data_IF_085454635506
#
_entry.id   IF_085454635506
#
_cell.length_a   1.000
_cell.length_b   1.000
_cell.length_c   1.000
_cell.angle_alpha   90.00
_cell.angle_beta   90.00
_cell.angle_gamma   90.00
#
_symmetry.space_group_name_H-M   'P 1'
#
loop_
_entity.id
_entity.type
_entity.pdbx_description
1 polymer ?
#
# COMPACT_ATOMS: atom_id res chain seq x y z
N UNK A 1 -0.40 13.37 -26.19
CA UNK A 1 -0.52 12.58 -25.41
C UNK A 1 0.81 11.86 -24.56
N UNK A 2 1.68 12.17 -23.46
CA UNK A 2 2.91 10.90 -22.89
C UNK A 2 2.55 9.42 -22.75
N UNK A 3 3.32 8.68 -23.27
CA UNK A 3 3.07 7.45 -22.60
C UNK A 3 2.73 6.75 -21.22
N UNK A 4 3.14 7.61 -20.30
CA UNK A 4 2.63 7.58 -18.94
C UNK A 4 1.07 8.01 -18.99
N UNK A 5 0.69 9.25 -19.65
CA UNK A 5 -0.95 9.54 -20.06
C UNK A 5 -1.68 8.50 -20.28
N UNK A 6 -1.33 7.71 -21.73
CA UNK A 6 -1.96 6.97 -21.93
C UNK A 6 -1.90 5.96 -21.20
N UNK A 7 -0.95 4.99 -20.88
CA UNK A 7 -0.86 4.32 -19.72
C UNK A 7 -1.96 4.09 -18.11
N UNK A 8 -2.20 5.14 -17.77
CA UNK A 8 -2.86 5.78 -16.83
C UNK A 8 -4.42 6.14 -17.44
N UNK A 9 -4.78 6.57 -18.54
CA UNK A 9 -5.86 6.74 -18.83
C UNK A 9 -6.42 4.84 -19.39
N UNK A 10 -5.77 4.20 -19.96
CA UNK A 10 -6.46 2.83 -20.85
C UNK A 10 -6.63 2.41 -18.97
N UNK A 11 -5.97 2.38 -17.81
CA UNK A 11 -5.96 1.51 -16.88
C UNK A 11 -7.27 2.10 -16.26
N UNK A 12 -7.82 3.64 -16.20
CA UNK A 12 -9.21 4.34 -15.97
C UNK A 12 -10.27 3.91 -16.54
N UNK A 13 -10.01 3.48 -17.73
CA UNK A 13 -10.64 3.11 -18.69
C UNK A 13 -11.35 0.95 -18.35
N UNK A 14 -10.31 0.55 -17.74
CA UNK A 14 -10.22 -1.02 -17.40
C UNK A 14 -10.79 -1.20 -15.78
N UNK A 15 -10.71 -0.42 -15.28
CA UNK A 15 -10.99 -0.21 -13.32
C UNK A 15 -11.72 1.07 -13.49
N UNK A 16 -12.79 0.93 -12.17
CA UNK A 16 -12.44 2.36 -11.26
C UNK A 16 -12.76 1.78 -9.85
N UNK A 17 -11.86 2.58 -9.28
CA UNK A 17 -10.93 2.96 -9.58
C UNK A 17 -9.54 2.33 -9.77
N UNK A 18 -9.44 2.74 -10.87
CA UNK A 18 -7.72 2.69 -11.31
C UNK A 18 -6.91 1.88 -10.41
N UNK A 19 -6.27 0.75 -10.06
CA UNK A 19 -5.26 0.57 -9.16
C UNK A 19 -4.06 1.40 -8.82
N UNK A 20 -3.80 1.83 -7.90
CA UNK A 20 -2.08 2.95 -7.66
C UNK A 20 -0.70 2.05 -7.87
N UNK A 21 -1.19 0.88 -7.66
CA UNK A 21 0.49 -0.30 -7.68
C UNK A 21 0.33 -0.24 -9.29
N UNK A 22 -0.61 -0.04 -10.35
CA UNK A 22 -0.87 -0.24 -11.60
C UNK A 22 -0.15 1.04 -12.23
N UNK A 23 -0.32 1.94 -11.70
CA UNK A 23 -0.12 3.67 -12.35
C UNK A 23 1.28 3.41 -12.98
N UNK A 24 1.34 4.52 -14.14
CA UNK A 24 3.24 4.77 -14.16
C UNK A 24 3.57 5.25 -13.58
N UNK A 25 3.34 6.33 -13.02
CA UNK A 25 3.85 6.75 -11.85
C UNK A 25 4.63 5.83 -10.59
N UNK A 26 3.70 5.16 -9.94
CA UNK A 26 4.21 3.74 -9.01
C UNK A 26 4.85 2.95 -9.78
N UNK A 27 4.96 2.79 -11.00
CA UNK A 27 6.24 1.76 -11.58
C UNK A 27 7.56 2.43 -12.04
N UNK A 28 7.43 4.02 -11.65
CA UNK A 28 8.81 4.76 -11.72
C UNK A 28 9.08 4.63 -10.32
N UNK A 29 8.51 4.79 -9.38
CA UNK A 29 8.91 4.72 -8.00
C UNK A 29 9.80 3.42 -8.03
N UNK A 30 9.43 2.61 -8.09
CA UNK A 30 10.24 1.50 -8.38
C UNK A 30 10.90 1.08 -8.68
N UNK A 31 11.37 1.79 -10.42
CA UNK A 31 12.21 1.58 -10.86
C UNK A 31 13.34 2.45 -10.18
N UNK A 32 13.15 3.18 -9.33
CA UNK A 32 14.20 3.78 -8.88
C UNK A 32 14.72 3.01 -7.49
N UNK A 33 13.48 2.27 -7.29
CA UNK A 33 14.10 1.59 -5.86
C UNK A 33 14.63 0.31 -5.99
N UNK A 34 14.60 0.21 -7.65
CA UNK A 34 15.69 -0.70 -7.78
C UNK A 34 15.26 -2.53 -8.78
N UNK A 35 13.83 -2.20 -8.93
CA UNK A 35 13.37 -3.12 -9.95
C UNK A 35 13.40 -2.69 -11.52
N UNK A 36 13.40 -3.39 -12.43
CA UNK A 36 12.88 -3.49 -13.36
C UNK A 36 11.36 -3.24 -13.79
N UNK A 37 11.10 -2.87 -14.56
CA UNK A 37 9.26 -2.28 -14.45
C UNK A 37 9.35 -2.32 -16.36
N UNK A 38 8.22 -3.73 -16.45
CA UNK A 38 7.87 -4.13 -18.04
C UNK A 38 6.22 -4.10 -17.55
N UNK A 39 5.98 -3.06 -18.85
CA UNK A 39 4.61 -2.25 -18.70
C UNK A 39 3.74 -2.76 -19.81
N UNK A 40 2.97 -3.97 -19.59
CA UNK A 40 2.32 -5.00 -20.40
C UNK A 40 1.07 -4.71 -20.89
N UNK A 41 1.10 -4.69 -22.13
CA UNK A 41 -0.36 -4.85 -22.94
C UNK A 41 -1.04 -6.42 -23.26
N UNK A 42 -2.20 -6.77 -22.51
CA UNK A 42 -2.11 -8.38 -22.52
C UNK A 42 -2.86 -8.65 -23.72
N UNK A 43 -3.00 -9.95 -24.29
CA UNK A 43 -4.29 -10.44 -24.73
C UNK A 43 -5.93 -10.35 -24.64
N UNK A 44 -6.85 -10.06 -25.26
CA UNK A 44 -7.99 -9.79 -24.69
C UNK A 44 -8.46 -8.04 -24.03
N UNK A 45 -6.72 -7.20 -23.96
CA UNK A 45 -7.24 -5.69 -23.81
C UNK A 45 -6.58 -5.71 -22.09
N UNK A 46 -6.54 -6.46 -21.67
CA UNK A 46 -6.17 -6.38 -20.15
C UNK A 46 -4.80 -5.83 -19.97
N UNK A 47 -3.86 -5.65 -19.00
CA UNK A 47 -2.42 -4.65 -18.65
C UNK A 47 -1.99 -5.37 -17.91
N UNK A 48 -0.67 -4.73 -17.33
CA UNK A 48 0.01 -5.01 -16.03
C UNK A 48 1.29 -4.38 -16.26
N UNK A 49 1.46 -3.80 -14.88
CA UNK A 49 2.93 -3.20 -14.87
C UNK A 49 3.44 -4.06 -13.68
N UNK A 50 4.28 -4.91 -14.30
CA UNK A 50 5.08 -6.22 -13.95
C UNK A 50 6.22 -5.11 -13.21
N UNK A 51 6.71 -5.99 -11.69
CA UNK A 51 7.78 -5.29 -11.38
C UNK A 51 8.82 -6.86 -11.52
N UNK A 52 10.03 -6.75 -12.38
CA UNK A 52 11.08 -7.62 -12.63
C UNK A 52 12.00 -7.60 -11.92
N UNK A 53 12.85 -9.06 -11.24
CA UNK A 53 13.68 -8.89 -10.60
C UNK A 53 14.52 -10.63 -11.64
N UNK A 54 15.55 -10.27 -11.57
CA UNK A 54 17.01 -11.31 -11.56
C UNK A 54 17.31 -11.67 -10.37
N UNK A 55 17.42 -13.63 -10.35
CA UNK A 55 18.66 -13.92 -9.80
C UNK A 55 19.15 -15.01 -10.39
N UNK A 56 20.89 -14.69 -10.90
CA UNK A 56 21.09 -15.10 -11.74
C UNK A 56 20.68 -15.30 -13.20
N UNK A 57 20.37 -16.38 -13.55
CA UNK A 57 19.49 -16.65 -14.84
C UNK A 57 18.32 -16.57 -14.56
N UNK A 58 17.69 -16.70 -13.51
CA UNK A 58 16.62 -16.85 -13.09
C UNK A 58 15.58 -15.26 -13.09
N UNK A 59 13.94 -15.27 -13.80
CA UNK A 59 13.75 -14.19 -13.68
C UNK A 59 11.80 -14.20 -12.52
N UNK A 60 12.17 -13.14 -11.79
CA UNK A 60 10.68 -12.81 -11.25
C UNK A 60 10.05 -12.09 -11.63
N UNK A 61 8.72 -12.50 -11.76
CA UNK A 61 7.37 -11.39 -12.10
C UNK A 61 6.54 -11.36 -11.01
N UNK A 62 6.53 -9.89 -10.00
CA UNK A 62 5.48 -9.34 -9.45
C UNK A 62 4.08 -8.51 -9.60
N UNK A 63 3.30 -8.68 -9.80
CA UNK A 63 2.25 -8.19 -10.13
C UNK A 63 1.52 -7.26 -8.57
N UNK A 64 1.69 -6.30 -8.34
CA UNK A 64 1.15 -5.67 -7.22
C UNK A 64 -0.25 -5.32 -7.53
N UNK A 65 -1.63 -5.28 -7.32
CA UNK A 65 -3.24 -4.91 -7.56
C UNK A 65 -3.42 -5.32 -8.89
N UNK A 66 -2.84 -5.90 -9.71
CA UNK A 66 -2.92 -6.72 -10.78
C UNK A 66 -3.27 -8.10 -11.40
N UNK A 67 -3.51 -8.27 -12.82
CA UNK A 67 -3.41 -7.90 -13.76
C UNK A 67 -4.86 -6.80 -13.80
N UNK A 68 -5.28 -5.86 -14.78
CA UNK A 68 -5.76 -5.09 -14.55
C UNK A 68 -6.86 -5.14 -16.47
N UNK A 69 -8.12 -5.63 -16.36
CA UNK A 69 -8.76 -5.83 -15.29
C UNK A 69 -8.99 -7.28 -14.28
N UNK A 70 -8.43 -7.37 -13.47
CA UNK A 70 -8.61 -8.63 -12.55
C UNK A 70 -9.44 -9.47 -13.00
N UNK A 71 -9.38 -10.20 -14.12
CA UNK A 71 -10.24 -11.03 -14.15
C UNK A 71 -9.48 -12.27 -14.74
N UNK A 72 -10.29 -13.90 -14.95
CA UNK A 72 -9.50 -14.66 -14.98
C UNK A 72 -8.65 -15.09 -16.26
N UNK A 73 -9.55 -14.89 -17.62
CA UNK A 73 -9.13 -14.31 -19.03
C UNK A 73 -7.88 -13.50 -18.51
N UNK A 74 -7.56 -12.26 -18.09
CA UNK A 74 -6.93 -11.75 -18.15
C UNK A 74 -5.28 -12.23 -17.10
N UNK A 75 -5.62 -13.31 -16.14
CA UNK A 75 -4.74 -13.98 -15.50
C UNK A 75 -4.02 -15.08 -16.80
N UNK A 76 -5.17 -15.92 -17.08
CA UNK A 76 -4.44 -16.23 -18.50
C UNK A 76 -3.54 -15.94 -19.88
N UNK A 77 -3.74 -14.30 -20.11
CA UNK A 77 -2.59 -13.63 -20.59
C UNK A 77 -1.53 -13.56 -20.25
N UNK A 78 -1.55 -13.00 -19.03
CA UNK A 78 -0.67 -12.81 -17.95
C UNK A 78 0.63 -13.84 -18.02
N UNK A 79 0.17 -15.35 -17.48
CA UNK A 79 0.52 -16.51 -17.51
C UNK A 79 1.09 -16.93 -19.38
N UNK A 80 0.99 -16.83 -20.02
CA UNK A 80 1.48 -16.49 -21.61
C UNK A 80 2.58 -16.04 -21.74
N UNK A 81 1.96 -14.42 -21.39
CA UNK A 81 3.31 -13.67 -21.56
C UNK A 81 4.55 -13.97 -20.40
N UNK A 82 3.90 -14.39 -19.30
CA UNK A 82 5.15 -14.39 -17.78
C UNK A 82 5.86 -15.81 -18.83
N UNK A 83 5.66 -16.85 -19.61
CA UNK A 83 5.94 -17.73 -20.55
C UNK A 83 7.01 -17.51 -21.20
N UNK A 84 6.42 -16.89 -22.29
CA UNK A 84 7.00 -16.43 -23.46
C UNK A 84 8.35 -15.52 -22.63
N UNK A 85 8.41 -14.50 -21.76
CA UNK A 85 9.44 -13.82 -21.05
C UNK A 85 10.38 -14.62 -20.31
N UNK A 86 10.03 -16.08 -20.16
CA UNK A 86 10.88 -16.81 -19.61
C UNK A 86 11.13 -16.54 -18.19
N UNK A 87 9.66 -16.49 -17.71
CA UNK A 87 9.84 -16.17 -15.73
C UNK A 87 9.85 -17.54 -15.47
N UNK A 88 10.44 -17.67 -14.44
CA UNK A 88 10.88 -18.99 -13.54
C UNK A 88 9.85 -19.03 -12.29
N UNK A 89 9.23 -17.74 -12.23
CA UNK A 89 8.27 -17.13 -11.19
C UNK A 89 7.26 -15.90 -11.61
N UNK A 90 6.26 -16.25 -11.44
CA UNK A 90 4.88 -15.20 -11.30
C UNK A 90 4.27 -15.07 -9.74
N UNK A 91 4.51 -14.14 -9.30
CA UNK A 91 3.51 -13.61 -8.49
C UNK A 91 2.65 -12.54 -8.59
N UNK A 92 1.27 -12.17 -8.33
CA UNK A 92 0.21 -11.63 -8.68
C UNK A 92 -0.21 -11.47 -7.17
N UNK A 93 -0.98 -10.18 -6.79
CA UNK A 93 -1.98 -9.86 -5.37
C UNK A 93 -3.09 -8.70 -6.24
N UNK A 94 -3.70 -9.71 -7.08
CA UNK A 94 -5.11 -8.90 -7.50
C UNK A 94 -5.76 -8.11 -7.04
N UNK A 95 -6.04 -6.84 -7.49
CA UNK A 95 -6.95 -6.16 -6.40
C UNK A 95 -8.97 -6.25 -7.21
N UNK A 96 -9.21 -7.86 -6.62
CA UNK A 96 -10.63 -8.43 -7.32
C UNK A 96 -11.13 -8.54 -6.02
N UNK A 97 -12.44 -9.23 -6.10
CA UNK A 97 -12.89 -9.99 -4.98
C UNK A 97 -12.69 -11.15 -4.89
N UNK A 98 -12.90 -11.51 -3.17
CA UNK A 98 -11.65 -13.10 -2.73
C UNK A 98 -12.56 -14.25 -3.77
N UNK A 99 -13.33 -14.12 -4.73
CA UNK A 99 -13.78 -15.70 -5.18
C UNK A 99 -13.17 -15.84 -5.97
N UNK A 100 -11.94 -14.83 -6.14
CA UNK A 100 -10.26 -14.93 -7.85
C UNK A 100 -9.80 -15.61 -7.21
N UNK A 101 -9.94 -16.02 -5.75
CA UNK A 101 -8.61 -16.94 -5.54
C UNK A 101 -8.45 -18.97 -5.69
N UNK A 102 -10.30 -19.16 -6.14
CA UNK A 102 -10.65 -20.38 -6.56
C UNK A 102 -10.37 -20.54 -7.90
N UNK A 103 -11.07 -19.21 -8.66
CA UNK A 103 -9.98 -19.64 -10.06
C UNK A 103 -8.27 -19.94 -9.97
N UNK A 104 -7.60 -19.12 -9.40
CA UNK A 104 -6.58 -18.94 -9.56
C UNK A 104 -6.00 -20.62 -8.86
N UNK A 105 -6.49 -21.12 -7.66
CA UNK A 105 -5.93 -22.46 -7.21
C UNK A 105 -6.48 -23.31 -8.48
N UNK A 106 -7.09 -23.20 -9.20
CA UNK A 106 -7.93 -23.99 -10.45
C UNK A 106 -6.54 -24.18 -11.61
N UNK A 107 -6.26 -23.08 -11.51
CA UNK A 107 -5.00 -22.46 -12.57
C UNK A 107 -3.03 -22.53 -11.96
N UNK A 108 -3.99 -23.62 -10.93
CA UNK A 108 -1.94 -24.15 -10.64
C UNK A 108 -1.45 -23.68 -10.03
N UNK A 109 -2.13 -22.13 -9.22
CA UNK A 109 -1.55 -20.96 -8.54
C UNK A 109 -1.18 -21.63 -7.08
N UNK A 110 -0.23 -21.45 -6.07
CA UNK A 110 -0.46 -21.54 -4.65
C UNK A 110 -0.22 -20.47 -3.90
N UNK A 111 -1.37 -20.69 -2.92
CA UNK A 111 -1.32 -19.37 -1.98
C UNK A 111 0.07 -18.77 -1.57
N UNK A 112 0.20 -18.07 -1.15
CA UNK A 112 1.72 -17.18 -0.38
C UNK A 112 1.41 -16.40 0.63
N UNK A 113 2.67 -15.78 0.82
CA UNK A 113 2.72 -14.73 2.07
C UNK A 113 2.32 -12.95 1.27
N UNK A 114 1.16 -12.39 1.08
CA UNK A 114 1.10 -11.48 1.12
C UNK A 114 2.14 -10.79 0.91
N UNK A 115 2.12 -9.63 -0.06
CA UNK A 115 3.22 -8.07 -0.30
C UNK A 115 2.66 -6.98 0.39
N UNK A 116 1.30 -7.10 -0.28
CA UNK A 116 0.59 -6.17 -0.45
C UNK A 116 -0.62 -6.35 1.14
N UNK A 117 -1.08 -5.59 1.97
CA UNK A 117 -2.14 -5.60 2.59
C UNK A 117 -3.57 -6.66 2.09
N UNK A 118 -3.60 -7.76 2.38
CA UNK A 118 -4.76 -8.58 2.09
C UNK A 118 -6.22 -8.24 2.02
N UNK A 119 -6.77 -7.34 3.19
CA UNK A 119 -7.25 -6.90 3.94
C UNK A 119 -7.33 -5.15 3.80
N UNK A 120 -8.36 -4.54 3.83
CA UNK A 120 -8.14 -2.82 4.16
C UNK A 120 -9.28 -2.65 3.99
N UNK A 121 -9.76 -1.23 4.84
CA UNK A 121 -10.73 -0.50 4.89
C UNK A 121 -11.08 0.69 3.65
N UNK A 122 -11.87 0.90 3.11
CA UNK A 122 -11.91 2.01 2.67
C UNK A 122 -13.63 2.65 2.94
N UNK A 123 -13.31 4.16 3.14
CA UNK A 123 -14.14 5.05 3.22
C UNK A 123 -14.86 5.46 2.34
N UNK A 124 -15.90 5.79 2.00
CA UNK A 124 -16.31 6.76 0.96
C UNK A 124 -16.46 7.99 1.24
N UNK A 125 -16.10 8.90 0.81
CA UNK A 125 -15.56 10.30 0.31
C UNK A 125 -16.73 11.36 0.97
N UNK A 126 -17.02 12.20 1.59
CA UNK A 126 -18.33 13.37 1.29
C UNK A 126 -17.51 14.53 1.65
N UNK A 127 -18.42 15.39 2.18
CA UNK A 127 -17.70 16.69 2.64
C UNK A 127 -17.23 16.66 3.90
N UNK A 128 -16.08 17.48 4.18
CA UNK A 128 -15.81 17.35 5.49
C UNK A 128 -16.50 17.14 7.03
N UNK A 129 -17.67 17.89 6.87
CA UNK A 129 -19.06 18.14 8.06
C UNK A 129 -19.69 16.85 7.95
N UNK A 130 -20.04 15.98 6.95
CA UNK A 130 -20.81 14.91 6.56
C UNK A 130 -19.91 13.92 7.27
N UNK A 131 -18.46 13.86 6.73
CA UNK A 131 -17.21 12.52 7.08
C UNK A 131 -17.22 12.70 9.13
N UNK A 132 -17.17 13.94 9.19
CA UNK A 132 -17.01 13.69 10.77
C UNK A 132 -18.24 13.76 11.35
N UNK A 133 -19.72 13.91 10.59
CA UNK A 133 -20.78 13.27 11.71
C UNK A 133 -20.76 11.93 11.39
N UNK A 134 -20.62 11.81 10.55
CA UNK A 134 -20.47 9.60 10.15
C UNK A 134 -19.08 8.81 11.12
N UNK A 135 -18.16 9.74 11.35
CA UNK A 135 -17.07 9.03 12.10
C UNK A 135 -17.75 8.81 13.58
N UNK A 136 -17.52 7.38 14.40
CA UNK A 136 -17.59 7.01 15.43
C UNK A 136 -17.68 8.51 17.04
N UNK A 137 -18.33 8.35 17.94
CA UNK A 137 -18.87 9.27 18.83
C UNK A 137 -17.15 9.86 19.20
N UNK A 138 -16.45 8.76 19.92
CA UNK A 138 -14.78 8.81 19.99
C UNK A 138 -14.28 9.48 19.33
N UNK A 139 -14.25 9.17 17.82
CA UNK A 139 -13.33 9.75 16.94
C UNK A 139 -13.08 10.93 17.06
N UNK A 140 -14.54 11.53 16.25
CA UNK A 140 -15.09 13.06 16.93
C UNK A 140 -14.58 13.50 18.06
N UNK A 141 -14.88 13.00 19.00
CA UNK A 141 -14.11 14.09 20.21
C UNK A 141 -12.66 14.00 20.07
N UNK A 142 -12.03 12.60 20.02
CA UNK A 142 -10.44 13.16 19.71
C UNK A 142 -10.10 13.86 18.88
N UNK A 143 -10.78 13.89 17.83
CA UNK A 143 -10.56 15.55 16.45
C UNK A 143 -10.51 16.77 17.34
N UNK A 144 -11.52 16.69 17.90
CA UNK A 144 -12.02 18.15 18.39
C UNK A 144 -11.00 18.37 19.37
N UNK A 145 -10.68 17.30 20.09
CA UNK A 145 -9.90 17.37 21.61
C UNK A 145 -8.38 17.86 20.96
N UNK A 146 -7.86 17.08 19.61
CA UNK A 146 -6.52 17.99 18.96
C UNK A 146 -6.82 18.90 18.63
N UNK A 147 -7.92 19.55 18.05
CA UNK A 147 -7.62 21.26 18.07
C UNK A 147 -7.49 21.90 18.78
N UNK A 148 -8.51 21.78 20.34
CA UNK A 148 -8.39 22.58 21.01
C UNK A 148 -7.29 22.17 21.92
N UNK A 149 -6.45 21.44 22.31
CA UNK A 149 -5.28 20.88 23.18
C UNK A 149 -3.99 21.55 22.09
N UNK A 150 -3.97 22.67 21.20
CA UNK A 150 -2.89 23.30 20.12
C UNK A 150 -2.14 21.87 19.28
N UNK A 151 -2.76 21.31 18.72
CA UNK A 151 -2.12 20.49 18.03
C UNK A 151 -2.60 20.51 16.23
N UNK A 152 -1.64 21.34 15.72
CA UNK A 152 -1.21 21.91 14.09
C UNK A 152 -1.22 20.39 13.75
N UNK A 153 -1.70 20.84 12.45
CA UNK A 153 -1.45 19.63 11.02
C UNK A 153 -0.74 20.47 9.82
N UNK A 154 0.49 20.01 9.52
CA UNK A 154 1.03 20.51 8.57
C UNK A 154 1.30 19.36 7.40
N UNK A 155 0.89 19.93 6.31
CA UNK A 155 0.63 19.29 4.87
C UNK A 155 1.92 19.71 3.99
N UNK A 156 2.91 18.52 3.68
CA UNK A 156 4.03 18.74 2.90
C UNK A 156 4.55 17.67 2.48
N UNK A 157 5.59 17.54 1.78
CA UNK A 157 6.45 16.68 0.86
C UNK A 157 7.53 16.08 1.28
N UNK A 158 8.19 16.28 3.01
CA UNK A 158 9.29 15.99 3.66
C UNK A 158 8.28 14.76 4.31
N UNK A 159 9.57 13.81 4.19
CA UNK A 159 8.96 12.09 4.91
C UNK A 159 10.08 12.24 6.08
N UNK A 160 10.65 12.49 6.46
CA UNK A 160 12.05 12.37 7.69
C UNK A 160 11.06 12.47 8.49
N UNK A 161 9.93 13.19 9.10
CA UNK A 161 9.42 12.73 10.50
C UNK A 161 8.91 11.15 10.20
N UNK A 162 8.03 11.09 8.92
CA UNK A 162 8.07 9.80 9.00
C UNK A 162 8.85 8.82 9.19
N UNK A 163 9.99 9.40 8.50
CA UNK A 163 11.16 8.12 8.63
C UNK A 163 11.49 8.10 9.80
N UNK A 164 11.89 8.75 11.17
CA UNK A 164 12.18 8.47 12.48
C UNK A 164 10.86 8.28 13.03
N UNK A 165 9.81 7.77 12.78
CA UNK A 165 8.65 7.55 13.89
C UNK A 165 8.38 5.95 13.08
N UNK A 166 8.75 5.64 12.05
CA UNK A 166 8.69 4.36 11.37
C UNK A 166 9.97 3.70 12.28
N UNK A 167 11.07 4.34 12.03
CA UNK A 167 12.14 3.68 13.15
C UNK A 167 12.08 3.36 14.40
N UNK A 168 11.53 4.16 15.15
CA UNK A 168 10.73 3.96 16.52
C UNK A 168 9.97 2.72 16.54
N UNK A 169 9.20 2.52 15.52
CA UNK A 169 8.19 1.24 15.29
C UNK A 169 8.90 0.21 15.19
N UNK A 170 9.89 0.31 14.52
CA UNK A 170 10.97 -1.26 14.03
C UNK A 170 11.61 -1.89 15.42
N UNK A 171 11.96 -0.88 16.00
CA UNK A 171 12.55 -0.98 17.26
C UNK A 171 11.95 -1.41 18.54
N UNK A 172 10.41 -0.83 18.39
CA UNK A 172 9.39 -1.52 19.37
C UNK A 172 8.67 -2.78 19.05
N UNK A 173 8.69 -2.78 18.06
CA UNK A 173 7.88 -3.92 17.07
C UNK A 173 8.42 -5.53 16.65
N UNK A 174 9.78 -5.01 16.22
CA UNK A 174 10.80 -5.58 15.53
C UNK A 174 10.28 -6.35 14.18
N UNK A 175 9.27 -5.44 13.01
CA UNK A 175 9.34 -5.15 11.84
C UNK A 175 9.92 -4.78 11.50
N UNK A 176 9.79 -4.87 9.45
CA UNK A 176 10.80 -4.28 8.90
C UNK A 176 10.06 -2.78 8.16
N UNK A 177 10.24 -1.80 8.31
CA UNK A 177 9.52 -0.76 7.37
C UNK A 177 10.40 -0.40 6.06
N UNK A 178 9.87 0.52 5.22
CA UNK A 178 11.34 1.20 4.49
C UNK A 178 11.71 2.58 4.98
N UNK A 179 12.85 2.62 4.50
CA UNK A 179 13.64 3.67 5.22
C UNK A 179 13.20 4.58 4.50
N UNK A 180 13.92 6.06 4.57
CA UNK A 180 13.31 7.55 4.15
C UNK A 180 13.77 7.50 3.07
N UNK A 181 14.43 6.71 2.59
CA UNK A 181 15.22 6.98 1.02
C UNK A 181 13.99 6.78 0.16
N UNK A 182 13.28 5.25 0.83
CA UNK A 182 12.36 5.20 -0.13
C UNK A 182 10.92 6.09 0.01
N UNK A 183 10.71 6.32 1.61
CA UNK A 183 9.67 7.31 1.31
C UNK A 183 9.93 8.96 0.97
N UNK A 184 11.06 8.91 0.34
CA UNK A 184 11.72 10.22 -0.32
C UNK A 184 11.01 10.08 -1.60
N UNK A 185 11.42 9.02 -2.21
CA UNK A 185 11.09 8.57 -3.99
C UNK A 185 9.74 8.59 -3.88
N UNK A 186 8.58 8.17 -2.77
CA UNK A 186 6.81 8.21 -2.79
C UNK A 186 6.84 9.68 -3.17
N UNK A 187 7.25 10.84 -2.04
CA UNK A 187 6.74 12.05 -2.25
C UNK A 187 7.47 12.80 -3.36
N UNK A 188 8.54 12.30 -4.02
CA UNK A 188 9.12 12.79 -5.15
C UNK A 188 8.47 12.66 -6.16
N UNK A 189 8.09 11.51 -6.92
CA UNK A 189 7.74 10.49 -7.78
C UNK A 189 6.15 10.66 -8.33
N UNK A 190 5.72 10.17 -7.38
CA UNK A 190 4.05 10.36 -7.45
C UNK A 190 3.62 11.41 -7.27
N UNK A 191 2.82 11.86 -8.54
CA UNK A 191 2.11 13.26 -9.04
C UNK A 191 1.55 13.97 -8.01
N UNK A 192 0.72 12.91 -7.14
CA UNK A 192 0.08 13.51 -5.62
C UNK A 192 0.43 12.47 -4.51
N UNK A 193 1.45 12.87 -3.92
CA UNK A 193 1.82 12.75 -2.26
C UNK A 193 2.17 13.20 -1.83
N UNK A 194 1.25 13.38 -0.32
CA UNK A 194 1.72 14.29 0.62
C UNK A 194 1.87 13.91 2.04
N UNK A 195 2.87 14.22 2.97
CA UNK A 195 2.62 13.86 4.17
C UNK A 195 1.88 14.71 4.77
N UNK A 196 1.08 14.24 6.43
CA UNK A 196 0.16 15.28 7.11
C UNK A 196 1.28 15.13 8.23
N UNK A 197 1.51 15.75 8.79
CA UNK A 197 2.11 16.14 10.13
C UNK A 197 1.44 16.98 11.51
N UNK A 198 1.28 15.96 12.42
CA UNK A 198 0.67 16.48 13.46
C UNK A 198 1.83 17.07 14.54
N UNK A 199 1.86 18.51 14.83
CA UNK A 199 2.63 18.53 16.12
C UNK A 199 1.99 19.33 17.10
N UNK A 200 2.59 19.04 18.49
CA UNK A 200 2.07 20.18 19.12
C UNK A 200 3.01 21.71 19.18
N UNK A 201 1.36 22.84 19.15
CA UNK A 201 2.00 23.86 18.63
C UNK A 201 3.12 24.91 19.11
N UNK A 202 3.30 24.60 20.53
CA UNK A 202 4.14 25.10 21.33
C UNK A 202 5.40 24.91 21.10
N UNK A 203 5.83 23.18 21.38
CA UNK A 203 7.14 23.20 21.18
C UNK A 203 7.61 22.39 19.87
N UNK A 204 6.43 22.06 18.75
CA UNK A 204 7.10 22.34 17.19
C UNK A 204 7.53 20.78 17.43
N UNK A 205 6.95 20.02 18.39
CA UNK A 205 6.99 18.24 18.83
C UNK A 205 6.34 17.58 17.60
N UNK A 206 6.74 16.29 16.63
CA UNK A 206 6.07 15.67 15.83
C UNK A 206 5.61 14.93 16.42
N UNK A 207 4.18 14.86 16.47
CA UNK A 207 3.06 14.01 17.24
C UNK A 207 2.77 12.68 16.66
N UNK A 208 2.93 12.63 15.54
CA UNK A 208 1.88 11.79 13.82
C UNK A 208 2.42 12.00 12.97
N UNK A 209 2.55 11.14 11.75
CA UNK A 209 2.20 11.14 10.27
C UNK A 209 1.91 10.59 9.78
N UNK A 210 1.21 11.08 8.37
CA UNK A 210 0.30 10.22 7.63
C UNK A 210 1.12 10.22 6.48
N UNK A 211 1.39 9.35 5.57
CA UNK A 211 1.87 10.19 4.07
C UNK A 211 0.47 9.17 2.90
N UNK A 212 0.15 9.76 2.22
CA UNK A 212 -0.84 9.23 1.45
C UNK A 212 -0.32 10.27 0.08
N UNK A 213 -1.04 8.62 -0.89
CA UNK A 213 -0.95 9.13 -2.31
C UNK A 213 -2.01 9.21 -2.62
N UNK A 214 -2.67 9.57 -4.07
CA UNK A 214 -3.59 9.63 -4.96
C UNK A 214 -3.45 9.37 -5.88
N UNK A 215 -4.47 8.23 -7.01
CA UNK A 215 -4.35 7.88 -8.15
C UNK A 215 -5.62 7.72 -8.71
N UNK A 216 -5.86 8.51 -9.86
CA UNK A 216 -7.45 8.37 -10.36
C UNK A 216 -8.52 9.08 -8.78
N UNK A 217 -9.21 8.51 -8.64
CA UNK A 217 -10.26 9.18 -7.57
C UNK A 217 -10.40 8.72 -6.25
N UNK A 218 -9.04 7.92 -6.09
CA UNK A 218 -8.63 7.48 -4.68
C UNK A 218 -7.56 7.68 -4.30
N UNK A 219 -8.03 8.43 -2.72
CA UNK A 219 -6.65 8.11 -1.83
C UNK A 219 -5.88 7.15 -0.98
N UNK A 220 -4.87 7.25 -1.19
CA UNK A 220 -4.37 5.47 -0.05
C UNK A 220 -3.63 5.92 0.99
N UNK A 221 -3.46 5.62 2.11
CA UNK A 221 -2.53 6.11 3.37
C UNK A 221 -1.31 4.89 3.07
N UNK A 222 -0.66 5.32 2.54
CA UNK A 222 0.89 4.33 2.60
C UNK A 222 0.87 3.79 3.43
N UNK A 223 1.50 4.93 4.16
CA UNK A 223 2.25 5.00 5.55
C UNK A 223 1.68 5.88 6.61
N UNK A 224 2.26 5.28 7.50
CA UNK A 224 1.70 6.42 9.11
C UNK A 224 2.88 5.78 10.55
N UNK A 225 2.32 6.70 10.86
CA UNK A 225 3.46 6.77 12.43
C UNK A 225 3.15 7.70 13.36
N UNK A 226 3.46 7.16 14.57
CA UNK A 226 3.41 7.96 15.53
C UNK A 226 4.69 8.33 16.68
N UNK A 227 4.71 9.10 17.24
CA UNK A 227 5.83 9.50 18.08
C UNK A 227 5.60 8.44 19.42
N UNK A 228 4.37 8.37 19.66
CA UNK A 228 4.00 7.81 20.98
C UNK A 228 4.13 8.88 22.31
N UNK A 229 4.43 9.73 22.34
CA UNK A 229 4.60 11.23 22.98
C UNK A 229 3.31 11.91 23.23
N UNK A 230 2.69 12.42 24.08
CA UNK A 230 1.55 13.29 24.61
C UNK A 230 0.68 12.77 23.83
N UNK A 231 0.29 10.93 23.71
CA UNK A 231 -1.30 10.59 23.36
C UNK A 231 -2.36 11.43 23.62
N UNK A 232 -2.31 11.94 24.54
CA UNK A 232 -3.53 12.88 25.31
C UNK A 232 -3.74 13.99 24.39
N UNK A 233 -3.18 14.55 23.86
CA UNK A 233 -3.12 15.55 23.15
C UNK A 233 -3.76 15.23 21.27
N UNK A 234 -3.96 13.91 21.26
CA UNK A 234 -4.94 13.09 20.00
C UNK A 234 -4.05 13.44 18.53
N UNK A 235 -2.98 14.13 18.33
CA UNK A 235 -2.19 14.08 17.41
C UNK A 235 -2.25 12.65 15.96
N UNK A 236 -2.04 11.56 16.09
CA UNK A 236 -2.90 10.97 15.38
C UNK A 236 -4.64 11.18 14.85
N UNK A 237 -5.36 11.05 15.75
CA UNK A 237 -6.21 11.36 15.17
C UNK A 237 -6.74 12.47 14.29
N UNK A 238 -6.20 13.52 14.84
CA UNK A 238 -5.91 14.51 13.87
C UNK A 238 -5.56 14.37 12.76
N UNK A 239 -3.76 13.91 12.62
CA UNK A 239 -3.54 13.85 11.24
C UNK A 239 -4.09 12.86 10.06
N UNK A 240 -4.80 12.23 10.68
CA UNK A 240 -5.33 10.93 9.93
C UNK A 240 -6.96 12.16 9.29
N UNK A 241 -7.23 12.78 9.98
CA UNK A 241 -8.67 13.86 9.72
C UNK A 241 -7.91 14.85 8.71
N UNK A 242 -7.16 15.27 9.14
CA UNK A 242 -6.96 16.00 7.92
C UNK A 242 -6.55 15.76 6.85
N UNK A 243 -5.58 14.37 6.55
CA UNK A 243 -5.54 13.67 5.55
C UNK A 243 -6.86 13.06 4.78
N UNK A 244 -7.54 12.76 5.62
CA UNK A 244 -9.19 12.39 4.55
C UNK A 244 -9.48 13.51 4.34
N UNK A 245 -10.12 14.67 5.22
CA UNK A 245 -10.27 16.11 4.39
C UNK A 245 -9.97 16.58 3.06
N UNK A 246 -8.50 16.24 3.42
CA UNK A 246 -7.60 17.10 2.18
C UNK A 246 -8.42 16.18 1.17
N UNK A 247 -7.93 15.07 1.16
CA UNK A 247 -8.58 13.87 -0.35
C UNK A 247 -9.52 14.56 -0.63
N UNK A 248 -10.90 14.75 0.36
CA UNK A 248 -12.42 15.11 0.19
C UNK A 248 -12.01 16.02 -0.82
N UNK A 249 -11.50 17.31 -0.68
CA UNK A 249 -11.61 18.58 -0.98
C UNK A 249 -10.56 18.37 -2.45
N UNK A 250 -9.75 17.80 -2.64
CA UNK A 250 -9.01 16.95 -3.65
C UNK A 250 -9.85 16.55 -4.87
N UNK A 251 -10.87 15.74 -4.35
CA UNK A 251 -12.17 15.48 -5.05
C UNK A 251 -11.82 14.24 -5.33
N UNK A 252 -11.14 13.63 -4.60
CA UNK A 252 -11.33 12.38 -4.34
C UNK A 252 -13.04 11.48 -3.64
N UNK A 253 -13.04 10.39 -4.63
CA UNK A 253 -14.37 9.91 -4.16
C UNK A 253 -14.44 8.85 -2.92
N UNK A 254 -12.81 8.29 -3.27
CA UNK A 254 -12.84 7.33 -1.89
C UNK A 254 -11.31 6.90 -0.84
N UNK A 255 -11.03 6.84 0.09
CA UNK A 255 -10.17 6.79 1.15
C UNK A 255 -9.69 5.43 1.19
N UNK A 256 -8.62 4.60 0.89
CA UNK A 256 -8.76 3.54 1.37
C UNK A 256 -7.47 3.85 2.32
N UNK A 257 -8.21 3.53 3.43
CA UNK A 257 -6.98 3.25 5.03
C UNK A 257 -6.17 2.45 4.65
N UNK A 258 -5.76 1.59 3.70
CA UNK A 258 -4.53 0.33 3.48
C UNK A 258 -4.82 -0.65 4.71
N UNK A 259 -3.94 -1.52 4.75
CA UNK A 259 -4.26 -2.79 5.69
C UNK A 259 -4.93 -2.52 6.92
N UNK A 260 -5.48 -3.52 7.19
CA UNK A 260 -6.37 -4.17 8.43
C UNK A 260 -6.04 -5.35 8.70
N UNK A 261 -6.34 -6.18 9.86
CA UNK A 261 -6.26 -7.38 10.50
C UNK A 261 -7.49 -8.37 9.54
N UNK A 262 -7.58 -9.16 9.16
CA UNK A 262 -8.19 -10.31 8.62
C UNK A 262 -9.99 -10.28 9.56
N UNK A 263 -10.94 -10.15 8.72
CA UNK A 263 -12.24 -10.66 9.11
C UNK A 263 -12.01 -11.30 10.57
N UNK A 264 -12.56 -10.87 11.78
CA UNK A 264 -12.84 -11.26 12.81
C UNK A 264 -11.65 -11.87 13.97
N UNK A 265 -10.79 -11.35 13.33
CA UNK A 265 -9.10 -11.41 14.25
C UNK A 265 -9.84 -11.23 15.21
N UNK A 266 -9.03 -11.48 16.86
CA UNK A 266 -9.17 -11.16 17.76
C UNK A 266 -8.27 -10.37 18.07
N UNK A 267 -8.34 -9.85 19.91
CA UNK A 267 -6.97 -9.25 19.93
C UNK A 267 -5.74 -9.60 20.38
N UNK A 268 -5.42 -10.82 20.18
CA UNK A 268 -4.52 -11.61 19.84
C UNK A 268 -3.50 -11.05 18.87
N UNK A 269 -4.45 -10.65 17.70
CA UNK A 269 -4.24 -10.51 16.29
C UNK A 269 -3.11 -9.14 16.41
N UNK A 270 -1.93 -8.61 15.83
CA UNK A 270 -0.81 -7.92 15.82
C UNK A 270 -1.26 -6.71 15.66
N UNK A 271 -2.43 -6.15 14.64
CA UNK A 271 -2.85 -5.60 14.04
C UNK A 271 -4.52 -5.03 14.68
N UNK A 272 -4.53 -5.86 15.70
CA UNK A 272 -6.03 -5.92 16.19
C UNK A 272 -6.26 -4.20 16.57
N UNK A 273 -5.32 -3.40 17.16
CA UNK A 273 -5.37 -2.43 17.71
C UNK A 273 -5.08 -1.41 16.59
N UNK A 274 -4.98 -1.28 15.74
CA UNK A 274 -5.06 -1.02 14.20
C UNK A 274 -6.33 -1.09 13.49
N UNK A 275 -6.63 -2.15 13.67
CA UNK A 275 -8.00 -2.17 13.18
C UNK A 275 -9.12 -1.38 13.59
N UNK A 276 -9.29 -1.66 15.34
CA UNK A 276 -10.07 -0.50 15.83
C UNK A 276 -9.82 0.67 15.79
N UNK A 277 -8.75 1.08 15.59
CA UNK A 277 -8.24 2.78 15.35
C UNK A 277 -9.39 3.06 13.61
N UNK A 278 -8.94 2.08 12.49
CA UNK A 278 -9.02 2.49 11.14
C UNK A 278 -10.81 2.27 11.35
N UNK A 279 -11.48 1.39 11.76
CA UNK A 279 -12.54 0.81 12.40
C UNK A 279 -13.74 2.69 12.54
N UNK A 280 -12.62 3.22 13.70
CA UNK A 280 -14.00 4.17 14.03
C UNK A 280 -13.67 5.59 13.05
N UNK A 281 -13.40 5.45 11.71
CA UNK A 281 -13.25 6.00 10.53
C UNK A 281 -14.70 5.66 9.74
N UNK A 282 -15.46 4.93 10.03
CA UNK A 282 -16.18 3.98 9.34
C UNK A 282 -15.60 3.45 8.04
N UNK A 283 -16.25 3.36 6.73
CA UNK A 283 -16.70 2.66 5.57
C UNK A 283 -16.54 0.95 5.75
N UNK A 284 -15.84 0.61 5.05
CA UNK A 284 -16.14 -0.61 4.65
C UNK A 284 -14.80 -1.76 4.55
N UNK A 285 -15.16 -2.96 5.14
CA UNK A 285 -13.64 -4.08 5.12
C UNK A 285 -13.89 -4.45 3.92
N UNK A 286 -12.79 -4.79 3.01
CA UNK A 286 -12.58 -5.04 1.51
C UNK A 286 -11.39 -6.23 1.49
N UNK A 287 -11.29 -7.46 1.43
CA UNK A 287 -10.75 -8.29 1.01
C UNK A 287 -10.72 -8.97 -0.20
N UNK A 288 -9.51 -8.70 -0.65
CA UNK A 288 -9.34 -9.82 -2.07
C UNK A 288 -8.25 -10.67 -1.40
N UNK A 289 -8.03 -11.68 -2.62
CA UNK A 289 -7.90 -12.84 -2.91
C UNK A 289 -6.11 -13.14 -1.97
N UNK A 290 -5.24 -12.11 -2.21
CA UNK A 290 -4.31 -12.29 -1.20
C UNK A 290 -3.58 -12.40 -2.36
N UNK A 291 -2.26 -12.86 -1.95
CA UNK A 291 -0.46 -13.47 -3.05
C UNK A 291 -0.92 -15.27 -3.47
N UNK A 292 -0.49 -15.07 -4.56
CA UNK A 292 -0.83 -16.04 -5.29
C UNK A 292 0.45 -16.28 -5.95
N UNK A 293 1.15 -17.25 -6.22
CA UNK A 293 2.53 -18.13 -7.23
C UNK A 293 2.01 -19.03 -8.19
N UNK A 294 2.74 -18.51 -9.29
CA UNK A 294 2.84 -19.69 -10.24
C UNK A 294 4.27 -19.91 -10.18
N UNK A 295 5.10 -21.23 -10.12
CA UNK A 295 6.39 -21.34 -10.81
C UNK A 295 6.55 -22.04 -12.11
N UNK A 296 6.90 -21.54 -13.10
CA UNK A 296 7.03 -21.52 -14.45
C UNK A 296 8.21 -22.40 -14.82
N UNK A 297 9.14 -22.37 -13.93
CA UNK A 297 10.90 -23.55 -14.04
C UNK A 297 10.80 -23.48 -12.27
N UNK A 298 11.06 -24.73 -12.27
CA UNK A 298 11.42 -25.22 -11.06
C UNK A 298 13.03 -25.22 -10.53
N UNK A 299 13.48 -25.21 -11.45
CA UNK A 299 14.98 -24.75 -10.85
C UNK A 299 15.78 -23.59 -11.29
N UNK A 300 14.55 -22.72 -11.72
CA UNK A 300 15.06 -21.07 -11.46
C UNK A 300 14.10 -20.44 -9.90
N UNK A 301 12.77 -21.17 -9.66
CA UNK A 301 12.09 -20.90 -8.67
C UNK A 301 13.10 -21.34 -7.13
N UNK A 302 13.77 -22.60 -7.01
CA UNK A 302 14.74 -22.64 -6.73
C UNK A 302 15.82 -21.91 -6.38
N UNK A 303 16.30 -21.00 -7.29
CA UNK A 303 17.00 -20.43 -7.45
C UNK A 303 17.33 -18.85 -6.69
N UNK A 304 16.04 -18.29 -6.80
CA UNK A 304 15.25 -17.66 -6.34
C UNK A 304 15.00 -17.28 -4.61
N UNK A 305 14.33 -19.14 -4.25
CA UNK A 305 14.20 -19.07 -3.24
C UNK A 305 15.51 -19.25 -2.29
N UNK A 306 16.44 -19.82 -2.85
CA UNK A 306 17.56 -19.54 -2.22
C UNK A 306 18.14 -17.93 -1.78
N UNK A 307 17.78 -17.32 -2.76
CA UNK A 307 18.62 -16.07 -2.52
C UNK A 307 17.94 -15.58 -1.60
N UNK A 308 16.31 -15.51 -1.67
CA UNK A 308 15.66 -15.06 -0.61
C UNK A 308 16.02 -15.04 0.65
N UNK A 309 16.59 -16.64 1.62
CA UNK A 309 16.71 -17.19 2.09
C UNK A 309 18.00 -16.57 2.50
N UNK A 310 19.29 -16.04 1.79
CA UNK A 310 20.21 -15.73 2.02
C UNK A 310 20.25 -14.16 2.42
N UNK A 311 19.57 -13.36 1.73
CA UNK A 311 19.43 -12.21 2.22
C UNK A 311 18.51 -11.81 3.52
N UNK A 312 17.67 -12.40 3.80
CA UNK A 312 17.10 -12.60 5.29
C UNK A 312 18.19 -13.02 6.21
N UNK A 313 19.02 -14.23 6.07
CA UNK A 313 20.48 -14.47 6.96
C UNK A 313 21.26 -13.50 7.07
N UNK A 314 21.46 -12.74 6.28
CA UNK A 314 22.75 -11.55 6.15
C UNK A 314 21.85 -10.30 6.71
N UNK A 315 20.98 -10.30 6.57
CA UNK A 315 19.83 -9.03 7.52
C UNK A 315 19.30 -9.24 8.96
N UNK A 316 19.33 -10.80 9.02
CA UNK A 316 19.79 -11.10 10.57
C UNK A 316 20.68 -11.01 11.28
N UNK A 317 22.18 -11.43 10.31
CA UNK A 317 23.45 -11.07 11.33
C UNK A 317 23.81 -9.53 11.49
N UNK A 318 23.57 -9.05 10.44
CA UNK A 318 23.41 -7.48 10.45
C UNK A 318 23.13 -6.81 11.89
N UNK A 319 21.96 -7.28 12.26
CA UNK A 319 21.09 -6.96 13.12
C UNK A 319 21.41 -7.54 15.11
N UNK A 320 22.21 -8.79 14.63
CA UNK A 320 22.75 -9.31 16.52
C UNK A 320 24.34 -8.15 16.67
N UNK A 321 24.62 -7.89 15.20
CA UNK A 321 26.21 -6.76 15.47
C UNK A 321 25.88 -5.52 15.85
N UNK A 322 24.98 -5.10 15.63
CA UNK A 322 24.81 -3.88 16.15
C UNK A 322 23.23 -3.29 17.34
#
# INVERSE_FOLDING_TARGET
>A
MSDASRWDAELEERASPAPLLQSWAWGEVQARAGWNIERVRLKGGAMASVQVRSVGPAREAYVPRGPVPPTAPAVDALVEWAGGAKMARLLIEPEAPAGLGHELAGRHFSATSPTQPQHTRIVRLQSPDEMLKSFRHGRRYNIRAGLRRGVVVKEGKDAAELARQSAAVERRESIHLPDRRYYNLLVEHLPWCRTYVAYQEETNEALATVLVARHADRAYSLFAGRSGAHPELMGNDLAWWVAISSAAESGCRDFDLWGVPPPGAGPEHPWHGLGFFKSEFGGEEVSYPGAWELVLSGAGAKLIALEKKSRTYVRGLKRNIS
#
